data_IF_864647879324
#
_entry.id   IF_864647879324
#
_cell.length_a   1.000
_cell.length_b   1.000
_cell.length_c   1.000
_cell.angle_alpha   90.00
_cell.angle_beta   90.00
_cell.angle_gamma   90.00
#
_symmetry.space_group_name_H-M   'P 1'
#
loop_
_entity.id
_entity.type
_entity.pdbx_description
1 polymer ?
#
# COMPACT_ATOMS: atom_id res chain seq x y z
N UNK A 1 2.89 -11.68 -3.48
CA UNK A 1 1.65 -10.75 -3.96
C UNK A 1 2.26 -9.91 -5.13
N UNK A 2 1.65 -9.36 -5.92
CA UNK A 2 1.67 -8.94 -7.07
C UNK A 2 1.07 -7.47 -6.31
N UNK A 3 1.34 -6.22 -7.21
CA UNK A 3 0.81 -4.91 -6.82
C UNK A 3 -0.93 -4.64 -7.36
N UNK A 4 -1.00 -5.48 -8.46
CA UNK A 4 -2.40 -5.47 -8.74
C UNK A 4 -3.21 -5.87 -7.43
N UNK A 5 -2.67 -7.57 -7.08
CA UNK A 5 -3.20 -7.88 -6.37
C UNK A 5 -3.69 -7.77 -5.22
N UNK A 6 -2.38 -7.05 -4.39
CA UNK A 6 -2.96 -6.04 -3.73
C UNK A 6 -3.95 -4.88 -3.36
N UNK A 7 -3.88 -3.75 -4.62
CA UNK A 7 -5.12 -3.35 -4.65
C UNK A 7 -6.45 -3.89 -5.17
N UNK A 8 -6.39 -4.86 -5.67
CA UNK A 8 -7.67 -5.62 -5.78
C UNK A 8 -8.07 -5.82 -4.11
N UNK A 9 -7.48 -6.59 -3.37
CA UNK A 9 -7.84 -7.36 -1.99
C UNK A 9 -8.44 -5.56 -1.21
N UNK A 10 -7.35 -4.99 -1.27
CA UNK A 10 -7.20 -3.08 -0.74
C UNK A 10 -8.97 -3.25 -0.93
N UNK A 11 -9.33 -3.02 -2.54
CA UNK A 11 -10.27 -2.62 -2.56
C UNK A 11 -11.82 -3.36 -2.17
N UNK A 12 -11.69 -4.81 -2.28
CA UNK A 12 -12.53 -5.47 -1.71
C UNK A 12 -12.98 -5.10 -0.15
N UNK A 13 -11.91 -5.15 0.39
CA UNK A 13 -11.87 -4.59 2.27
C UNK A 13 -12.71 -3.28 2.20
N UNK A 14 -13.13 -2.54 1.08
CA UNK A 14 -13.76 -1.50 1.15
C UNK A 14 -12.75 0.35 1.29
N UNK A 15 -11.21 -0.04 1.21
CA UNK A 15 -11.06 1.23 1.20
C UNK A 15 -10.17 1.89 -0.13
N UNK A 16 -10.22 3.05 -0.19
CA UNK A 16 -9.79 3.83 -1.01
C UNK A 16 -8.36 3.84 -1.40
N UNK A 17 -7.51 3.82 -2.73
CA UNK A 17 -6.50 3.75 -3.13
C UNK A 17 -5.44 4.46 -4.08
N UNK A 18 -4.64 5.08 -3.83
CA UNK A 18 -3.65 6.21 -4.49
C UNK A 18 -2.84 6.43 -4.72
N UNK A 19 -2.18 6.70 -5.61
CA UNK A 19 -0.71 6.27 -5.93
C UNK A 19 -0.01 7.94 -5.30
N UNK A 20 1.23 7.79 -4.61
CA UNK A 20 1.58 8.94 -4.01
C UNK A 20 2.97 8.61 -4.84
N UNK A 21 3.75 9.81 -5.14
CA UNK A 21 5.26 9.99 -5.99
C UNK A 21 5.85 10.98 -5.04
N UNK A 22 4.86 11.71 -4.00
CA UNK A 22 5.73 13.10 -3.31
C UNK A 22 6.75 12.24 -2.71
N UNK A 23 8.07 12.18 -3.05
CA UNK A 23 9.62 12.49 -2.75
C UNK A 23 10.47 12.63 -4.04
N UNK A 24 10.50 14.02 -4.76
CA UNK A 24 11.54 14.25 -5.45
C UNK A 24 13.21 13.48 -5.49
N UNK A 25 13.41 14.15 -4.28
CA UNK A 25 14.59 13.72 -4.27
C UNK A 25 15.17 12.11 -4.12
N UNK A 26 14.15 11.25 -4.16
CA UNK A 26 14.42 9.59 -3.95
C UNK A 26 13.21 8.52 -4.82
N UNK A 27 12.94 9.28 -5.30
CA UNK A 27 11.86 8.98 -7.04
C UNK A 27 11.27 7.26 -6.09
N UNK A 28 10.81 7.74 -4.85
CA UNK A 28 9.97 6.81 -3.70
C UNK A 28 8.26 6.96 -4.37
N UNK A 29 8.08 5.60 -4.94
CA UNK A 29 6.38 5.30 -5.33
C UNK A 29 5.99 4.64 -3.94
N UNK A 30 4.47 5.17 -3.43
CA UNK A 30 4.08 4.67 -2.19
C UNK A 30 2.35 4.41 -3.01
N UNK A 31 1.98 3.48 -2.36
CA UNK A 31 0.21 3.59 -2.36
C UNK A 31 -0.58 4.00 -0.95
N UNK A 32 -1.18 5.08 -0.83
CA UNK A 32 -2.17 5.50 0.07
C UNK A 32 -3.03 4.78 0.19
N UNK A 33 -3.86 4.37 1.71
CA UNK A 33 -4.96 3.73 1.69
C UNK A 33 -5.87 4.55 2.47
N UNK A 34 -7.26 4.70 2.11
CA UNK A 34 -7.85 5.54 2.47
C UNK A 34 -9.61 4.81 3.32
N UNK A 35 -10.14 5.17 4.14
CA UNK A 35 -11.18 4.93 4.71
C UNK A 35 -11.99 5.76 3.92
N UNK A 36 -13.06 5.02 3.31
CA UNK A 36 -14.70 5.47 2.26
C UNK A 36 -15.06 6.75 3.12
N UNK A 37 -15.13 7.82 2.45
CA UNK A 37 -15.38 8.99 2.84
C UNK A 37 -14.50 10.18 3.51
N UNK A 38 -13.14 9.50 3.83
CA UNK A 38 -12.15 10.78 4.07
C UNK A 38 -11.16 10.47 3.29
N UNK A 39 -10.72 12.09 3.68
CA UNK A 39 -9.20 12.75 2.99
C UNK A 39 -7.77 12.57 3.21
N UNK A 40 -8.01 12.04 4.49
CA UNK A 40 -6.39 11.60 4.25
C UNK A 40 -6.46 10.04 4.87
N UNK A 41 -4.99 9.70 4.46
CA UNK A 41 -4.75 8.03 4.15
C UNK A 41 -4.29 7.45 5.81
N UNK A 42 -5.03 6.22 6.04
CA UNK A 42 -4.53 5.75 7.59
C UNK A 42 -3.65 5.12 7.14
N UNK A 43 -2.88 4.35 6.20
CA UNK A 43 -1.94 3.96 5.84
C UNK A 43 -1.26 3.55 4.42
N UNK A 44 0.23 3.54 4.23
CA UNK A 44 0.50 3.47 3.24
C UNK A 44 1.60 2.25 3.25
N UNK A 45 1.69 2.16 2.01
CA UNK A 45 2.98 0.72 1.62
C UNK A 45 3.79 1.35 0.25
N UNK A 46 5.69 1.56 0.72
CA UNK A 46 5.89 1.42 -0.76
C UNK A 46 6.75 0.31 -1.61
N UNK A 47 6.22 1.00 -2.71
CA UNK A 47 6.17 -0.44 -3.95
C UNK A 47 7.73 -0.90 -4.32
N UNK A 48 9.01 0.31 -3.81
CA UNK A 48 10.13 -0.07 -4.14
C UNK A 48 10.83 0.04 -3.07
N UNK A 49 10.42 -0.38 -1.93
CA UNK A 49 11.19 -1.13 -0.35
C UNK A 49 10.42 -1.85 0.18
N UNK A 50 11.59 -2.98 0.52
CA UNK A 50 11.31 -4.00 1.47
C UNK A 50 10.90 -3.53 3.14
N UNK A 51 9.72 -4.04 3.89
CA UNK A 51 9.52 -3.55 4.87
C UNK A 51 9.29 -2.34 5.35
N UNK A 52 9.01 -1.47 4.20
CA UNK A 52 8.38 0.07 4.32
C UNK A 52 6.93 0.29 4.19
N UNK A 53 6.65 -0.04 5.51
CA UNK A 53 5.01 0.62 5.52
C UNK A 53 4.33 1.34 6.84
N UNK A 54 3.44 1.82 6.66
CA UNK A 54 2.03 2.26 8.04
C UNK A 54 1.02 1.88 8.13
N UNK A 55 0.53 1.58 9.09
CA UNK A 55 -0.67 1.33 9.27
C UNK A 55 -0.99 1.96 10.94
N UNK A 56 -2.56 2.91 10.71
CA UNK A 56 -2.64 3.52 11.50
C UNK A 56 -4.06 3.25 12.08
N UNK A 57 -4.57 3.05 12.75
CA UNK A 57 -5.67 2.12 13.29
C UNK A 57 -6.33 1.77 11.93
N UNK A 58 -5.73 0.79 11.47
CA UNK A 58 -6.31 -0.12 10.51
C UNK A 58 -7.29 -1.51 10.98
N UNK A 59 -8.08 -2.07 10.51
CA UNK A 59 -8.34 -3.68 10.69
C UNK A 59 -7.23 -5.01 10.49
N UNK A 60 -7.48 -5.95 11.31
CA UNK A 60 -6.54 -6.90 11.10
C UNK A 60 -6.30 -7.39 9.37
N UNK A 61 -7.11 -7.76 8.63
CA UNK A 61 -7.11 -7.94 7.57
C UNK A 61 -6.28 -7.32 6.27
N UNK A 62 -6.12 -5.92 7.01
CA UNK A 62 -5.78 -4.62 6.09
C UNK A 62 -4.70 -4.51 6.60
N UNK A 63 -4.31 -4.79 7.75
CA UNK A 63 -2.95 -4.92 8.48
C UNK A 63 -2.32 -6.36 7.65
N UNK A 64 -2.81 -7.59 7.44
CA UNK A 64 -1.77 -8.70 7.43
C UNK A 64 -1.65 -8.62 5.99
N UNK A 65 -2.29 -7.79 4.82
CA UNK A 65 -2.07 -7.76 3.58
C UNK A 65 -1.17 -6.85 3.40
N UNK A 66 -1.07 -5.83 3.87
CA UNK A 66 0.16 -4.63 4.33
C UNK A 66 1.37 -5.40 4.28
N UNK A 67 1.35 -6.17 5.56
CA UNK A 67 2.76 -6.92 6.11
C UNK A 67 3.22 -7.92 5.14
N UNK A 68 2.25 -8.62 4.42
CA UNK A 68 2.43 -9.51 3.31
C UNK A 68 3.17 -9.38 1.80
N UNK A 69 2.40 -7.66 1.77
CA UNK A 69 2.62 -6.79 0.54
C UNK A 69 3.99 -6.65 0.64
N UNK A 70 4.50 -5.32 2.62
CA UNK A 70 6.01 -5.14 2.25
C UNK A 70 6.94 -6.02 2.72
N UNK A 71 6.45 -7.41 2.91
CA UNK A 71 7.65 -9.08 2.88
C UNK A 71 8.04 -9.77 1.30
N UNK A 72 6.41 -9.00 0.43
CA UNK A 72 6.95 -9.81 -0.87
C UNK A 72 8.44 -8.99 -1.63
N UNK A 73 9.31 -9.83 -1.92
CA UNK A 73 10.28 -9.03 -3.09
C UNK A 73 10.03 -8.15 -3.65
N UNK A 74 10.72 -7.10 -3.85
CA UNK A 74 10.64 -6.24 -4.91
C UNK A 74 10.21 -6.56 -6.22
N UNK A 75 10.92 -7.37 -6.76
CA UNK A 75 10.97 -8.26 -8.39
C UNK A 75 9.61 -9.28 -8.16
N UNK A 76 9.26 -9.30 -7.33
CA UNK A 76 7.72 -10.27 -7.70
C UNK A 76 6.66 -9.50 -7.68
N UNK A 77 7.01 -7.64 -7.57
CA UNK A 77 5.84 -7.31 -7.13
C UNK A 77 5.06 -6.51 -8.64
N UNK A 78 6.02 -6.77 -9.49
CA UNK A 78 5.66 -6.39 -10.99
C UNK A 78 4.87 -4.42 -11.43
N UNK A 79 5.97 -4.05 -10.41
CA UNK A 79 5.57 -2.51 -10.68
C UNK A 79 5.82 -2.02 -11.87
N UNK A 80 5.13 -2.52 -13.23
CA UNK A 80 4.91 -1.70 -14.39
C UNK A 80 4.72 -0.57 -15.04
#
# INVERSE_FOLDING_TARGET
MSTSEFIEEVKKLGYKVRWSHKNVSKRKTKIQLFPSGKKQPIAWVFTNEMNSMRSLGVDNDLFELLVTYSLTPINQRGVT
#
